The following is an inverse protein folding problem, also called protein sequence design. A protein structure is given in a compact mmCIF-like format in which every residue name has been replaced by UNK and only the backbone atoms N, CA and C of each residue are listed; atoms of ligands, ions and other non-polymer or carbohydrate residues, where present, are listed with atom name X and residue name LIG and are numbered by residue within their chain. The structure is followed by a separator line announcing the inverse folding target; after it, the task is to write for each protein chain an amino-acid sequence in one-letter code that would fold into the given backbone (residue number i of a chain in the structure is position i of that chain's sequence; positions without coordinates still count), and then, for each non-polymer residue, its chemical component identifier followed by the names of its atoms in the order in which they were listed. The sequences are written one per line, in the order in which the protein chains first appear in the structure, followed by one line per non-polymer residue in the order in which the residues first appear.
data_IF_364420632497
#
_entry.id   IF_364420632497
#
_cell.length_a   1.000
_cell.length_b   1.000
_cell.length_c   1.000
_cell.angle_alpha   90.00
_cell.angle_beta   90.00
_cell.angle_gamma   90.00
#
_symmetry.space_group_name_H-M   'P 1'
#
loop_
_entity.id
_entity.type
_entity.pdbx_description
1 polymer ?
#
# COMPACT_ATOMS: atom_id res chain seq x y z
N UNK A 1 20.60 -7.05 -22.48
CA UNK A 1 20.46 -5.92 -21.98
C UNK A 1 19.12 -4.96 -22.06
N UNK A 2 17.99 -5.36 -22.57
CA UNK A 2 16.66 -4.35 -22.45
C UNK A 2 16.09 -4.77 -21.12
N UNK A 3 16.08 -5.99 -20.68
CA UNK A 3 15.59 -6.11 -19.38
C UNK A 3 16.10 -5.46 -18.67
N UNK A 4 17.52 -5.49 -18.07
CA UNK A 4 18.42 -4.17 -16.71
C UNK A 4 17.60 -2.65 -17.35
N UNK A 5 18.19 -2.63 -18.31
CA UNK A 5 17.90 -1.08 -18.83
C UNK A 5 16.53 -0.77 -18.31
N UNK A 6 15.48 -1.71 -18.47
CA UNK A 6 13.65 -0.92 -18.23
C UNK A 6 13.63 -1.37 -16.85
N UNK A 7 14.44 -2.35 -16.32
CA UNK A 7 14.23 -2.49 -14.44
C UNK A 7 15.00 -1.35 -14.09
N UNK A 8 15.71 -0.78 -14.03
CA UNK A 8 17.00 0.23 -13.44
C UNK A 8 15.86 1.82 -14.16
N UNK A 9 15.45 1.80 -15.20
CA UNK A 9 14.24 2.65 -15.57
C UNK A 9 13.36 2.57 -14.76
N UNK A 10 12.53 2.07 -14.53
CA UNK A 10 11.00 1.61 -13.53
C UNK A 10 11.69 2.12 -12.24
N UNK A 11 12.48 1.28 -11.70
CA UNK A 11 12.96 1.43 -10.41
C UNK A 11 13.46 3.05 -9.86
N UNK A 12 14.25 3.12 -10.83
CA UNK A 12 14.38 4.70 -10.97
C UNK A 12 13.70 6.00 -11.00
N UNK A 13 12.33 5.81 -11.98
CA UNK A 13 11.11 6.09 -11.67
C UNK A 13 10.20 6.22 -10.25
N UNK A 14 10.45 4.96 -9.86
CA UNK A 14 9.91 4.69 -8.45
C UNK A 14 10.27 5.18 -7.85
N UNK A 15 11.65 5.41 -7.51
CA UNK A 15 12.80 6.02 -6.35
C UNK A 15 12.53 7.17 -6.35
N UNK A 16 12.22 8.18 -7.58
CA UNK A 16 12.31 9.52 -8.14
C UNK A 16 10.59 9.85 -7.00
N UNK A 17 9.58 9.17 -7.52
CA UNK A 17 8.58 9.18 -7.47
C UNK A 17 8.34 9.27 -5.90
N UNK A 18 9.12 7.86 -4.75
CA UNK A 18 9.11 7.89 -3.18
C UNK A 18 9.64 9.11 -3.01
N UNK A 19 10.82 9.59 -3.49
CA UNK A 19 11.46 10.87 -2.72
C UNK A 19 10.98 12.00 -3.11
N UNK A 20 10.06 12.43 -3.99
CA UNK A 20 9.15 13.45 -4.10
C UNK A 20 7.97 12.93 -3.08
N UNK A 21 7.31 11.92 -2.74
CA UNK A 21 6.36 11.96 -1.96
C UNK A 21 6.56 12.26 -0.36
N UNK A 22 8.13 11.65 -0.35
CA UNK A 22 8.34 12.15 1.33
C UNK A 22 8.52 13.55 0.91
N UNK A 23 9.29 14.50 0.24
CA UNK A 23 9.18 15.82 0.13
C UNK A 23 7.46 16.17 0.34
N UNK A 24 6.47 15.87 -0.22
CA UNK A 24 5.74 16.94 -0.56
C UNK A 24 5.37 17.22 0.43
N UNK A 25 4.85 16.73 1.68
CA UNK A 25 4.19 17.49 3.05
C UNK A 25 4.82 18.74 3.48
N UNK A 26 6.31 18.83 3.04
CA UNK A 26 7.09 19.97 3.34
C UNK A 26 6.55 21.11 1.73
N UNK A 27 6.05 20.78 0.97
CA UNK A 27 5.94 21.78 0.10
C UNK A 27 4.73 22.22 -0.70
N UNK A 28 3.95 20.86 -0.19
CA UNK A 28 2.19 21.35 -0.33
C UNK A 28 1.61 20.70 0.48
N UNK A 29 0.38 21.63 0.44
CA UNK A 29 -1.25 21.43 1.67
C UNK A 29 -1.65 20.99 0.51
N UNK A 30 -2.20 19.55 0.82
CA UNK A 30 -3.09 18.62 0.41
C UNK A 30 -4.71 19.01 1.25
N UNK A 31 -5.05 19.21 0.58
CA UNK A 31 -7.35 18.99 1.76
C UNK A 31 -6.77 17.47 2.14
N UNK A 32 -7.66 17.23 3.01
CA UNK A 32 -7.89 15.78 3.23
C UNK A 32 -8.56 15.16 2.38
N UNK A 33 -9.62 16.16 1.42
CA UNK A 33 -10.44 15.61 -0.03
C UNK A 33 -9.32 15.28 -0.74
N UNK A 34 -8.69 15.93 -0.86
CA UNK A 34 -7.80 15.36 -2.60
C UNK A 34 -6.89 14.09 -2.08
N UNK A 35 -6.52 14.19 -0.67
CA UNK A 35 -5.85 12.90 -0.25
C UNK A 35 -6.73 11.49 -0.38
N UNK A 36 -8.17 11.67 0.17
CA UNK A 36 -9.26 10.47 0.34
C UNK A 36 -9.08 10.19 -1.41
N UNK A 37 -9.44 11.18 -2.10
CA UNK A 37 -9.37 10.83 -3.57
C UNK A 37 -8.15 9.91 -4.06
N UNK A 38 -6.89 10.34 -3.64
CA UNK A 38 -5.84 9.61 -4.71
C UNK A 38 -5.96 8.49 -3.83
N UNK A 39 -5.96 8.39 -2.46
CA UNK A 39 -6.04 6.66 -2.09
C UNK A 39 -6.91 5.94 -2.57
N UNK A 40 -8.36 6.56 -2.65
CA UNK A 40 -9.05 5.43 -3.22
C UNK A 40 -8.93 5.28 -5.09
N UNK A 41 -8.62 6.26 -5.83
CA UNK A 41 -7.95 6.09 -7.11
C UNK A 41 -6.67 4.94 -7.23
N UNK A 42 -6.17 4.86 -6.36
CA UNK A 42 -4.63 4.25 -6.19
C UNK A 42 -4.94 3.03 -5.62
N UNK A 43 -6.02 2.68 -4.81
CA UNK A 43 -6.59 1.53 -4.18
C UNK A 43 -6.95 0.64 -5.27
N UNK A 44 -8.14 1.47 -6.05
CA UNK A 44 -8.60 0.62 -7.16
C UNK A 44 -7.60 0.06 -8.17
N UNK A 45 -7.02 1.09 -8.43
CA UNK A 45 -5.49 0.73 -9.57
C UNK A 45 -4.82 -0.38 -8.84
N UNK A 46 -4.43 -0.87 -7.62
CA UNK A 46 -3.61 -1.26 -7.17
C UNK A 46 -4.73 -3.41 -6.90
N UNK A 47 -5.80 -2.65 -6.91
CA UNK A 47 -6.69 -4.05 -6.79
C UNK A 47 -7.14 -4.35 -8.32
N UNK A 48 -7.50 -3.58 -9.46
CA UNK A 48 -7.37 -4.14 -10.41
C UNK A 48 -5.69 -4.55 -11.35
N UNK A 49 -4.79 -4.29 -10.71
CA UNK A 49 -3.82 -4.80 -11.62
C UNK A 49 -3.58 -5.90 -10.80
N UNK A 50 -3.64 -6.44 -9.35
CA UNK A 50 -3.68 -7.36 -8.60
C UNK A 50 -4.24 -8.78 -9.45
N UNK A 51 -5.67 -8.09 -9.73
CA UNK A 51 -6.65 -9.14 -10.16
C UNK A 51 -6.01 -9.31 -12.01
N UNK A 52 -6.46 -8.58 -12.62
CA UNK A 52 -6.18 -8.28 -13.85
C UNK A 52 -4.64 -8.21 -14.45
N UNK A 53 -3.39 -8.33 -13.95
CA UNK A 53 -2.19 -8.65 -14.38
C UNK A 53 -1.53 -9.55 -14.17
N UNK A 54 -1.45 -9.57 -12.42
CA UNK A 54 -0.78 -10.58 -11.62
C UNK A 54 -1.15 -11.69 -11.65
N UNK A 55 -2.33 -11.85 -11.62
CA UNK A 55 -3.06 -12.94 -11.02
C UNK A 55 -2.89 -13.78 -12.41
N UNK A 56 -3.54 -13.38 -13.82
CA UNK A 56 -3.66 -14.29 -14.66
C UNK A 56 -2.11 -14.76 -15.28
N UNK A 57 -1.24 -13.75 -15.02
CA UNK A 57 0.24 -14.08 -15.29
C UNK A 57 0.69 -14.96 -14.63
N UNK A 58 0.74 -15.42 -13.33
CA UNK A 58 0.66 -16.42 -11.89
C UNK A 58 0.52 -17.62 -12.64
N UNK A 59 -1.32 -17.60 -12.78
CA UNK A 59 -1.63 -18.58 -13.35
C UNK A 59 -0.54 -19.11 -14.63
N UNK A 60 -0.84 -18.66 -15.63
CA UNK A 60 0.16 -18.69 -16.80
C UNK A 60 1.83 -19.16 -16.82
N UNK A 61 2.76 -19.19 -15.99
CA UNK A 61 3.61 -19.68 -15.53
C UNK A 61 3.60 -20.32 -14.42
N UNK A 62 2.34 -21.01 -13.64
CA UNK A 62 2.25 -22.11 -12.99
C UNK A 62 1.45 -23.05 -13.86
N UNK A 63 1.30 -23.07 -15.38
CA UNK A 63 1.12 -23.76 -15.77
C UNK A 63 -0.83 -24.16 -16.10
N UNK A 64 -1.26 -22.90 -15.60
CA UNK A 64 -2.66 -23.25 -15.66
C UNK A 64 -3.38 -24.15 -14.27
N UNK A 65 -2.73 -24.03 -12.75
CA UNK A 65 -2.79 -24.82 -11.81
C UNK A 65 -3.36 -23.65 -11.39
N UNK A 66 -4.68 -23.20 -11.18
CA UNK A 66 -5.81 -22.30 -10.81
C UNK A 66 -5.64 -22.78 -8.65
N UNK A 67 -5.17 -24.00 -8.41
CA UNK A 67 -5.27 -24.37 -7.34
C UNK A 67 -4.06 -23.81 -6.04
N UNK A 68 -2.72 -23.85 -7.10
CA UNK A 68 -1.18 -23.29 -6.61
C UNK A 68 -1.45 -22.13 -6.73
N UNK A 69 -2.29 -21.21 -8.03
CA UNK A 69 -2.00 -19.71 -8.33
C UNK A 69 -3.31 -18.91 -6.70
N UNK A 70 -4.22 -19.87 -6.70
CA UNK A 70 -5.08 -19.34 -5.31
C UNK A 70 -4.45 -19.46 -4.31
N UNK A 71 -3.35 -20.50 -4.11
CA UNK A 71 -2.95 -21.03 -2.68
C UNK A 71 -1.48 -19.96 -2.45
N UNK A 72 -0.91 -19.82 -3.21
CA UNK A 72 0.21 -18.92 -3.31
C UNK A 72 -0.17 -17.28 -3.16
N UNK A 73 -1.58 -16.77 -3.51
CA UNK A 73 -2.17 -15.59 -3.38
C UNK A 73 -2.47 -15.58 -2.32
N UNK A 74 -3.51 -16.35 -1.60
CA UNK A 74 -3.48 -16.44 0.06
C UNK A 74 -2.56 -16.26 0.58
N UNK A 75 -1.15 -16.97 0.24
CA UNK A 75 -0.06 -16.89 1.20
C UNK A 75 0.51 -15.00 1.37
N UNK A 76 0.49 -14.66 0.33
CA UNK A 76 0.79 -13.07 -0.18
C UNK A 76 -0.57 -11.77 0.89
N UNK A 77 -1.60 -12.70 0.32
CA UNK A 77 -2.37 -11.50 1.33
C UNK A 77 -2.12 -11.70 2.64
N UNK A 78 -2.63 -13.02 3.49
CA UNK A 78 -2.62 -13.44 4.58
C UNK A 78 -1.20 -13.01 5.41
N UNK A 79 0.07 -13.12 4.41
CA UNK A 79 1.27 -12.66 4.78
C UNK A 79 1.44 -11.38 5.07
N UNK A 80 0.53 -10.48 4.49
CA UNK A 80 1.04 -8.74 4.16
C UNK A 80 -0.31 -8.85 5.38
N UNK A 81 -1.76 -9.39 5.60
CA UNK A 81 -2.13 -9.15 6.65
C UNK A 81 -1.69 -9.32 8.14
N UNK A 82 -0.78 -10.17 8.11
CA UNK A 82 -0.25 -10.45 9.49
C UNK A 82 0.75 -9.24 9.78
N UNK A 83 1.34 -9.13 8.45
CA UNK A 83 2.59 -7.86 8.83
C UNK A 83 2.09 -6.43 9.12
N UNK A 84 0.61 -6.13 8.45
CA UNK A 84 0.00 -4.99 8.68
C UNK A 84 -0.41 -5.26 10.25
N UNK A 85 -1.00 -6.21 10.84
CA UNK A 85 -1.53 -6.57 11.91
C UNK A 85 -0.78 -6.27 13.39
N UNK A 86 0.58 -6.71 13.05
CA UNK A 86 2.00 -6.70 13.91
C UNK A 86 2.35 -5.29 14.13
N UNK A 87 2.41 -4.40 13.38
CA UNK A 87 2.75 -3.13 13.24
C UNK A 87 1.84 -1.84 13.27
N UNK A 88 0.14 -2.58 13.25
CA UNK A 88 -0.55 -1.14 12.67
C UNK A 88 -1.00 -1.15 14.28
N UNK A 89 -1.05 -1.26 15.39
CA UNK A 89 -1.34 -1.21 16.73
C UNK A 89 -1.97 0.14 17.27
N UNK A 90 -0.81 1.28 16.51
CA UNK A 90 -0.89 2.56 17.04
C UNK A 90 -1.24 3.73 16.06
N UNK A 91 -2.18 3.50 15.17
CA UNK A 91 -2.47 4.29 13.96
C UNK A 91 -3.67 4.79 14.47
N UNK A 92 -4.10 4.66 15.09
CA UNK A 92 -5.74 5.60 15.49
C UNK A 92 -5.53 6.68 16.89
N UNK A 93 -5.09 7.33 17.16
CA UNK A 93 -4.32 8.59 17.47
C UNK A 93 -3.85 9.73 17.30
N UNK A 94 -3.52 10.26 16.10
CA UNK A 94 -3.46 11.26 15.83
C UNK A 94 -3.12 12.31 14.80
N UNK A 95 -4.60 12.25 14.36
CA UNK A 95 -5.03 13.11 13.54
C UNK A 95 -6.29 14.22 13.52
N UNK A 96 -6.55 14.09 15.01
CA UNK A 96 -7.52 15.30 15.00
C UNK A 96 -6.87 16.65 15.35
N UNK A 97 -6.96 17.64 14.81
CA UNK A 97 -6.38 18.83 14.83
C UNK A 97 -6.60 19.43 16.29
N UNK A 98 -5.76 19.61 17.09
CA UNK A 98 -6.03 20.33 17.79
C UNK A 98 -7.32 21.93 17.62
N UNK A 99 -8.62 21.69 17.97
CA UNK A 99 -9.22 23.06 17.84
C UNK A 99 -8.43 24.05 19.05
N UNK A 100 -7.59 24.45 18.57
CA UNK A 100 -6.78 25.77 19.51
C UNK A 100 -8.34 26.56 20.25
N UNK A 101 -8.26 25.98 21.15
CA UNK A 101 -9.24 27.34 22.55
C UNK A 101 -8.73 28.90 22.13
N UNK A 102 -9.61 29.58 21.53
CA UNK A 102 -9.08 31.08 21.60
C UNK A 102 -9.40 31.15 22.86
N UNK A 103 -8.36 32.40 23.99
CA UNK A 103 -8.88 32.45 25.07
C UNK A 103 -9.58 33.84 25.01
N UNK A 104 -10.55 33.84 25.70
CA UNK A 104 -11.36 34.94 26.72
C UNK A 104 -11.92 36.00 25.50
N UNK A 105 -13.12 36.11 25.22
CA UNK A 105 -13.91 37.47 25.56
C UNK A 105 -15.19 37.13 26.53
N UNK A 106 -15.29 37.77 27.82
CA UNK A 106 -16.33 38.05 28.63
C UNK A 106 -16.95 39.33 27.68
N UNK A 107 -18.51 38.70 27.56
CA UNK A 107 -19.67 39.73 27.41
C UNK A 107 -20.80 39.10 28.43
N UNK A 108 -21.07 39.94 29.08
CA UNK A 108 -21.94 39.93 29.99
C UNK A 108 -23.39 40.14 29.04
N UNK A 109 -24.68 39.31 29.86
CA UNK A 109 -26.21 39.88 29.40
C UNK A 109 -26.96 38.15 29.29
N UNK A 110 -27.42 38.62 30.70
CA UNK A 110 -29.14 38.52 31.02
C UNK A 110 -29.92 38.00 30.29
N UNK A 111 -30.68 37.00 32.25
CA UNK A 111 -31.92 37.20 31.80
C UNK A 111 -32.47 36.02 31.19
N UNK A 112 -33.59 34.99 31.59
CA UNK A 112 -34.90 34.73 32.05
C UNK A 112 -35.06 33.53 32.67
N UNK A 113 -35.21 33.02 33.52
CA UNK A 113 -36.45 32.54 34.04
C UNK A 113 -36.59 30.93 34.38
N UNK A 114 -36.85 31.11 35.88
CA UNK A 114 -37.92 29.97 36.61
C UNK A 114 -37.30 28.50 36.41
N UNK A 115 -37.50 27.52 37.57
CA UNK A 115 -38.44 27.87 38.82
C UNK A 115 -37.39 26.71 39.80
N UNK A 116 -37.26 27.32 40.48
CA UNK A 116 -37.32 26.43 42.16
C UNK A 116 -37.19 24.57 42.24
N UNK A 117 -35.95 24.05 42.64
CA UNK A 117 -36.47 23.21 44.21
C UNK A 117 -35.69 23.47 45.26
N UNK A 118 -35.67 23.69 46.38
CA UNK A 118 -35.40 23.62 47.98
C UNK A 118 -34.55 22.39 48.36
N UNK A 119 -33.27 22.24 48.73
CA UNK A 119 -33.51 21.53 49.96
C UNK A 119 -31.54 21.78 50.08
N UNK A 120 -31.60 22.72 51.26
CA UNK A 120 -30.56 22.63 52.02
C UNK A 120 -29.79 21.55 52.96
N UNK A 121 -28.49 21.62 52.65
CA UNK A 121 -27.97 20.70 53.77
C UNK A 121 -26.38 21.76 53.68
N UNK A 122 -26.03 22.45 55.07
CA UNK A 122 -24.62 22.82 55.30
C UNK A 122 -24.34 21.73 55.58
N UNK A 123 -22.73 21.74 55.11
CA UNK A 123 -21.70 21.09 56.01
C UNK A 123 -20.36 21.88 55.90
N UNK A 124 -20.23 23.03 57.15
CA UNK A 124 -18.23 23.22 56.52
C UNK A 124 -17.59 21.95 56.67
N UNK A 125 -16.74 22.10 56.09
CA UNK A 125 -15.43 21.57 56.13
C UNK A 125 -14.32 22.15 55.37
N UNK A 126 -13.26 22.79 56.57
CA UNK A 126 -12.21 23.29 56.00
C UNK A 126 -11.66 21.43 55.94
N UNK A 127 -10.69 21.86 54.84
CA UNK A 127 -9.43 20.84 54.15
C UNK A 127 -8.78 21.45 53.39
N UNK A 128 -7.49 21.81 53.93
CA UNK A 128 -6.50 22.21 53.24
C UNK A 128 -6.06 20.96 52.26
N UNK A 129 -6.22 20.47 50.70
CA UNK A 129 -5.39 20.15 50.35
C UNK A 129 -4.74 20.69 49.06
N UNK A 130 -3.12 20.16 49.73
CA UNK A 130 -2.39 20.33 48.92
C UNK A 130 -2.34 19.50 47.46
N UNK A 131 -2.09 20.33 46.26
CA UNK A 131 -1.98 19.77 45.52
C UNK A 131 -0.36 19.28 45.12
N UNK A 132 -0.26 18.06 45.32
CA UNK A 132 0.74 17.22 44.81
C UNK A 132 0.66 17.79 43.26
N UNK A 133 1.78 17.85 42.59
CA UNK A 133 2.05 18.18 41.10
C UNK A 133 2.15 17.29 40.67
N UNK A 134 1.20 16.00 40.07
CA UNK A 134 1.60 14.69 39.25
C UNK A 134 2.20 15.29 37.96
N UNK A 135 3.44 14.82 38.31
CA UNK A 135 4.61 14.99 36.87
C UNK A 135 3.80 14.01 36.10
N UNK A 136 3.57 14.63 35.20
CA UNK A 136 3.45 14.24 33.70
C UNK A 136 4.55 13.73 33.21
N UNK A 137 4.93 12.45 33.39
CA UNK A 137 5.90 11.78 32.75
C UNK A 137 5.39 11.98 30.90
N UNK A 138 6.28 12.58 30.36
CA UNK A 138 6.03 12.37 29.08
C UNK A 138 5.65 10.67 28.42
N UNK A 139 4.79 10.57 27.67
CA UNK A 139 4.76 9.05 27.43
C UNK A 139 5.94 8.65 26.09
N UNK A 140 6.92 7.72 26.90
CA UNK A 140 7.64 7.19 26.27
C UNK A 140 7.57 6.22 24.78
N UNK A 141 6.44 5.93 25.25
CA UNK A 141 5.28 4.88 23.84
C UNK A 141 5.88 5.59 22.86
N UNK A 142 5.40 6.79 22.10
CA UNK A 142 5.53 7.78 20.49
C UNK A 142 6.60 7.29 19.91
N UNK A 143 7.83 6.98 20.42
CA UNK A 143 9.45 6.99 19.73
C UNK A 143 9.35 5.55 19.09
N UNK A 144 8.71 4.42 19.55
CA UNK A 144 8.83 3.73 18.65
C UNK A 144 7.69 3.04 17.46
N UNK A 145 6.57 4.01 17.70
CA UNK A 145 5.45 3.47 16.83
C UNK A 145 5.92 3.78 15.18
N UNK A 146 6.87 4.74 14.93
CA UNK A 146 7.34 4.23 13.41
C UNK A 146 8.21 3.50 13.33
N UNK A 147 8.73 3.20 13.73
CA UNK A 147 9.76 2.13 13.54
C UNK A 147 8.91 0.30 12.71
N UNK A 148 7.91 0.49 13.67
CA UNK A 148 7.03 -0.64 13.04
C UNK A 148 6.24 -0.11 11.79
N UNK A 149 6.20 0.94 11.78
CA UNK A 149 4.94 1.33 10.23
C UNK A 149 6.30 1.26 8.99
N UNK A 150 6.94 1.63 9.72
CA UNK A 150 8.52 1.73 9.01
C UNK A 150 8.97 0.37 8.21
N UNK A 151 9.48 -0.17 9.38
CA UNK A 151 9.29 -1.69 9.10
C UNK A 151 8.15 -2.77 7.78
N UNK A 152 7.61 -2.27 8.79
CA UNK A 152 5.96 -3.24 7.48
C UNK A 152 6.09 -2.59 6.30
N UNK A 153 6.16 -1.72 6.05
CA UNK A 153 6.79 -0.40 4.82
C UNK A 153 8.06 -1.00 3.68
N UNK A 154 8.56 -0.99 4.55
CA UNK A 154 9.75 -1.46 4.01
C UNK A 154 9.90 -2.97 3.07
N UNK A 155 9.11 -4.14 4.14
CA UNK A 155 9.04 -4.95 3.41
C UNK A 155 7.73 -5.15 2.75
N UNK A 156 6.79 -4.73 2.60
CA UNK A 156 5.64 -4.13 1.55
C UNK A 156 6.67 -3.91 0.36
N UNK A 157 7.88 -2.83 0.00
CA UNK A 157 8.48 -2.38 -0.86
C UNK A 157 9.68 -3.32 -1.20
N UNK A 158 10.01 -3.85 -0.73
CA UNK A 158 10.77 -5.09 -1.21
C UNK A 158 9.95 -6.06 -1.69
N UNK A 159 8.75 -5.95 -1.77
CA UNK A 159 7.55 -7.49 -2.26
C UNK A 159 7.11 -6.77 -3.52
N UNK A 160 7.23 -5.44 -3.86
CA UNK A 160 6.88 -4.56 -5.16
C UNK A 160 8.02 -4.60 -5.74
N UNK A 161 9.16 -4.73 -5.40
CA UNK A 161 10.25 -4.40 -6.20
C UNK A 161 10.41 -5.89 -6.86
N UNK A 162 10.20 -7.03 -6.15
CA UNK A 162 10.00 -8.47 -6.67
C UNK A 162 8.86 -8.57 -7.67
N UNK A 163 7.89 -7.79 -7.44
CA UNK A 163 6.63 -7.80 -8.34
C UNK A 163 6.24 -7.33 -9.76
N UNK A 164 7.68 -5.94 -9.77
CA UNK A 164 8.07 -5.57 -10.77
C UNK A 164 8.99 -6.89 -11.62
N UNK A 165 9.57 -6.53 -10.83
CA UNK A 165 10.78 -7.65 -11.70
C UNK A 165 10.30 -9.40 -12.38
N UNK A 166 9.21 -9.86 -11.46
CA UNK A 166 8.45 -11.02 -11.94
C UNK A 166 7.76 -10.40 -13.01
N UNK A 167 6.72 -9.45 -13.30
CA UNK A 167 6.09 -8.93 -13.98
C UNK A 167 6.68 -8.34 -15.41
N UNK A 168 8.32 -8.03 -15.19
CA UNK A 168 8.51 -7.28 -16.14
C UNK A 168 9.10 -8.93 -17.25
N UNK A 169 9.46 -9.88 -16.34
CA UNK A 169 9.98 -11.06 -17.43
C UNK A 169 9.35 -11.91 -17.43
N UNK A 170 7.84 -11.87 -16.91
CA UNK A 170 7.06 -12.34 -17.32
C UNK A 170 5.94 -12.06 -18.43
N UNK A 171 6.53 -10.62 -18.78
CA UNK A 171 5.63 -10.24 -19.86
C UNK A 171 6.61 -10.56 -21.10
N UNK A 172 8.04 -10.50 -20.65
CA UNK A 172 9.01 -10.88 -21.65
C UNK A 172 9.45 -12.02 -22.37
N UNK A 173 8.80 -12.89 -21.08
CA UNK A 173 9.05 -14.60 -21.94
C UNK A 173 7.52 -15.03 -22.60
N UNK A 174 6.37 -14.07 -22.29
CA UNK A 174 5.47 -14.17 -23.25
C UNK A 174 5.25 -13.76 -24.36
N UNK A 175 5.33 -12.19 -24.59
CA UNK A 175 5.29 -11.50 -25.67
C UNK A 175 6.49 -11.03 -26.47
N UNK A 176 7.69 -11.31 -25.70
CA UNK A 176 8.76 -11.08 -26.31
C UNK A 176 9.08 -9.32 -26.23
N UNK A 177 8.10 -8.48 -26.26
CA UNK A 177 8.17 -7.08 -26.70
C UNK A 177 8.56 -6.39 -25.78
N UNK A 178 9.85 -5.79 -25.55
CA UNK A 178 10.35 -5.15 -23.75
C UNK A 178 9.53 -3.86 -24.01
N UNK A 179 8.99 -3.26 -24.77
CA UNK A 179 8.72 -1.45 -24.67
C UNK A 179 7.76 -1.37 -23.74
N UNK A 180 6.70 -1.95 -23.22
CA UNK A 180 5.78 -2.06 -22.20
C UNK A 180 5.39 -3.05 -21.16
N UNK A 181 6.70 -3.92 -21.60
CA UNK A 181 6.71 -5.09 -20.46
C UNK A 181 6.60 -4.69 -18.75
N UNK A 182 5.71 -4.73 -17.74
CA UNK A 182 5.31 -4.99 -16.59
C UNK A 182 5.17 -3.64 -16.39
N UNK A 183 3.82 -2.42 -17.16
CA UNK A 183 4.05 -1.68 -17.56
C UNK A 183 2.97 -1.27 -16.62
N UNK A 184 1.64 -2.40 -16.15
CA UNK A 184 0.58 -2.18 -15.03
C UNK A 184 1.09 -2.13 -13.43
N UNK A 185 1.79 -3.05 -13.55
CA UNK A 185 3.10 -3.37 -12.12
C UNK A 185 3.35 -1.87 -11.97
N UNK A 186 4.30 -1.42 -12.73
CA UNK A 186 5.06 -0.15 -12.57
C UNK A 186 4.18 0.36 -12.22
N UNK A 187 3.38 1.05 -12.98
CA UNK A 187 2.29 2.33 -12.86
C UNK A 187 1.15 2.09 -11.72
N UNK A 188 1.13 0.89 -11.17
CA UNK A 188 0.61 0.81 -9.63
C UNK A 188 1.43 1.28 -8.57
N UNK A 189 2.85 0.46 -8.50
CA UNK A 189 3.73 0.78 -7.38
C UNK A 189 4.03 2.13 -7.81
N UNK A 190 4.44 2.86 -8.61
CA UNK A 190 4.75 4.83 -9.20
C UNK A 190 3.64 5.18 -8.49
N UNK A 191 2.30 4.89 -8.36
CA UNK A 191 1.25 5.69 -7.74
C UNK A 191 0.95 5.79 -6.48
N UNK A 192 1.50 4.72 -5.88
CA UNK A 192 1.00 4.91 -4.74
C UNK A 192 2.27 4.89 -3.70
N UNK A 193 3.48 4.79 -4.28
CA UNK A 193 4.76 5.10 -3.50
C UNK A 193 5.13 6.13 -2.59
N UNK A 194 4.34 7.70 -3.62
CA UNK A 194 4.47 9.02 -3.07
C UNK A 194 3.65 8.74 -1.51
N UNK A 195 2.64 8.05 -1.58
CA UNK A 195 1.71 8.18 -0.39
C UNK A 195 2.44 7.39 0.98
N UNK A 196 3.16 5.96 0.36
CA UNK A 196 3.79 5.42 1.49
C UNK A 196 4.74 6.46 2.27
N UNK A 197 5.52 7.02 1.04
CA UNK A 197 6.62 7.93 1.75
C UNK A 197 6.65 9.16 2.61
N UNK A 198 5.13 9.47 2.05
CA UNK A 198 4.29 10.62 2.98
C UNK A 198 4.01 10.19 4.35
N UNK A 199 3.64 8.84 4.29
CA UNK A 199 3.09 8.74 5.36
C UNK A 199 4.67 8.30 6.71
N UNK A 200 5.47 7.98 6.06
CA UNK A 200 6.92 7.39 6.94
C UNK A 200 6.86 8.88 7.25
N UNK A 201 7.37 9.71 6.31
CA UNK A 201 8.05 11.13 7.00
C UNK A 201 7.09 12.27 7.20
N UNK A 202 5.83 11.97 7.68
CA UNK A 202 4.70 12.75 8.22
C UNK A 202 5.05 12.43 9.58
N UNK A 203 4.88 10.76 9.97
CA UNK A 203 4.89 10.13 11.38
C UNK A 203 6.36 10.65 11.83
N UNK A 204 7.40 10.65 11.24
CA UNK A 204 8.72 10.84 11.78
C UNK A 204 8.61 12.63 12.16
N UNK A 205 7.81 13.40 11.24
CA UNK A 205 7.69 14.99 11.49
C UNK A 205 7.17 14.80 13.03
N UNK A 206 5.70 14.18 13.05
CA UNK A 206 5.08 14.52 14.30
C UNK A 206 5.82 13.84 15.90
N UNK A 207 6.54 12.84 15.62
CA UNK A 207 7.45 12.25 16.19
C UNK A 207 8.88 13.14 16.94
N UNK A 208 8.89 14.34 16.04
CA UNK A 208 9.72 15.41 16.40
C UNK A 208 10.95 15.32 15.79
N UNK A 209 11.33 14.20 14.77
CA UNK A 209 12.40 13.81 14.13
C UNK A 209 12.79 15.22 13.40
N UNK A 210 14.69 15.03 12.99
CA UNK A 210 15.20 16.17 12.53
C UNK A 210 14.91 15.97 10.98
N UNK A 211 15.06 17.14 9.98
CA UNK A 211 14.70 16.82 8.96
C UNK A 211 15.60 15.62 7.92
N UNK A 212 17.05 15.74 8.25
CA UNK A 212 18.11 14.99 7.62
C UNK A 212 17.70 13.55 7.87
N UNK A 213 17.37 13.73 9.32
CA UNK A 213 17.17 12.05 9.57
C UNK A 213 16.18 11.23 8.71
N UNK A 214 14.79 12.60 8.69
CA UNK A 214 13.67 11.85 7.65
C UNK A 214 14.11 11.80 6.14
N UNK A 215 15.03 12.45 5.70
CA UNK A 215 15.41 12.34 3.99
C UNK A 215 16.59 11.28 4.28
N UNK A 216 17.04 10.98 5.01
CA UNK A 216 17.94 9.68 4.77
C UNK A 216 17.10 8.31 5.68
N UNK A 217 15.73 8.79 6.14
CA UNK A 217 15.05 7.30 6.17
C UNK A 217 14.37 7.16 5.11
N UNK A 218 13.25 8.47 4.45
CA UNK A 218 13.39 8.32 3.42
C UNK A 218 14.24 7.81 1.60
N UNK A 219 15.06 8.17 1.54
CA UNK A 219 16.30 7.59 0.42
C UNK A 219 16.12 6.30 0.81
N UNK A 220 15.88 5.78 1.70
CA UNK A 220 16.64 4.11 2.31
C UNK A 220 15.31 3.36 2.02
N UNK A 221 14.35 4.14 2.56
CA UNK A 221 12.79 3.36 2.01
C UNK A 221 12.71 2.99 0.59
N UNK A 222 13.25 4.40 -0.12
CA UNK A 222 12.90 4.60 -1.99
C UNK A 222 13.88 3.69 -2.56
N UNK A 223 14.74 3.30 -1.73
CA UNK A 223 16.07 1.92 -2.23
C UNK A 223 15.74 0.60 -1.97
N UNK A 224 14.22 0.34 -1.09
CA UNK A 224 14.01 -1.25 -1.02
C UNK A 224 13.31 -1.66 -2.42
N UNK A 225 12.75 -0.74 -3.23
CA UNK A 225 12.67 -1.28 -4.38
C UNK A 225 13.31 -2.02 -5.27
N UNK A 226 14.18 -1.46 -5.64
CA UNK A 226 15.23 -1.42 -6.58
C UNK A 226 16.19 -2.62 -5.72
N UNK A 227 16.59 -2.56 -4.46
CA UNK A 227 16.55 -4.07 -3.67
C UNK A 227 15.54 -5.05 -3.96
N UNK A 228 14.41 -4.78 -3.99
CA UNK A 228 13.64 -6.02 -4.14
C UNK A 228 13.78 -6.70 -5.79
N UNK A 229 13.86 -5.42 -6.63
CA UNK A 229 14.55 -6.08 -7.73
C UNK A 229 15.57 -6.80 -7.67
N UNK A 230 16.42 -6.31 -7.19
CA UNK A 230 17.97 -7.46 -7.53
C UNK A 230 17.80 -8.66 -6.33
N UNK A 231 17.21 -8.83 -5.48
CA UNK A 231 17.24 -10.44 -4.68
C UNK A 231 15.93 -10.98 -4.97
N UNK A 232 14.82 -10.71 -6.24
CA UNK A 232 14.16 -11.14 -6.88
C UNK A 232 15.26 -12.24 -8.07
N UNK A 233 15.92 -11.43 -8.73
CA UNK A 233 16.65 -12.55 -9.60
C UNK A 233 18.08 -13.48 -9.04
N UNK A 234 18.66 -12.93 -7.67
CA UNK A 234 18.95 -13.64 -6.96
C UNK A 234 18.86 -14.83 -6.37
N UNK A 235 17.33 -14.59 -6.13
CA UNK A 235 16.55 -16.00 -5.46
C UNK A 235 16.65 -16.60 -6.05
N UNK A 236 16.03 -16.21 -7.77
CA UNK A 236 15.22 -16.68 -8.86
C UNK A 236 16.75 -17.88 -9.69
N UNK A 237 17.79 -17.45 -9.43
CA UNK A 237 18.88 -17.80 -9.86
C UNK A 237 19.45 -19.17 -9.31
N UNK A 238 19.30 -19.17 -7.77
CA UNK A 238 19.72 -20.22 -6.84
C UNK A 238 18.54 -21.48 -6.83
N UNK A 239 17.22 -20.96 -7.36
CA UNK A 239 16.37 -21.68 -7.22
C UNK A 239 15.81 -22.60 -8.08
N UNK A 240 16.90 -22.78 -9.22
CA UNK A 240 16.51 -23.10 -10.68
C UNK A 240 15.45 -23.23 -11.51
N UNK A 241 15.54 -21.76 -12.03
CA UNK A 241 14.93 -21.69 -13.10
C UNK A 241 13.18 -22.28 -13.72
N UNK A 242 12.14 -23.01 -12.59
CA UNK A 242 11.42 -23.19 -12.71
C UNK A 242 10.40 -22.58 -13.00
N UNK A 243 9.34 -22.55 -13.74
CA UNK A 243 8.43 -21.36 -13.99
C UNK A 243 7.43 -21.29 -12.64
N UNK A 244 7.83 -21.98 -11.63
CA UNK A 244 6.94 -22.14 -10.72
C UNK A 244 7.48 -21.22 -9.73
N UNK A 245 8.44 -20.75 -9.82
CA UNK A 245 8.74 -19.64 -8.81
C UNK A 245 8.12 -18.61 -9.63
N UNK A 246 8.65 -18.10 -10.32
CA UNK A 246 7.77 -16.74 -11.37
C UNK A 246 6.22 -16.65 -10.83
N UNK A 247 5.60 -17.52 -11.12
CA UNK A 247 4.14 -17.82 -11.03
C UNK A 247 3.73 -17.45 -9.30
N UNK A 248 4.25 -18.39 -8.28
CA UNK A 248 4.59 -18.00 -7.23
C UNK A 248 4.63 -16.77 -6.76
N UNK A 249 5.96 -16.01 -7.23
CA UNK A 249 6.14 -14.53 -7.03
C UNK A 249 5.06 -13.48 -7.40
N UNK A 250 4.42 -13.86 -8.44
CA UNK A 250 3.57 -13.40 -9.30
C UNK A 250 2.12 -13.59 -8.40
N UNK A 251 1.48 -14.62 -7.92
CA UNK A 251 0.29 -15.02 -6.93
C UNK A 251 0.87 -13.88 -5.78
N UNK A 252 1.89 -14.22 -4.84
CA UNK A 252 2.22 -14.18 -3.41
C UNK A 252 1.71 -12.28 -3.89
N UNK A 253 2.22 -11.85 -5.07
CA UNK A 253 2.23 -10.11 -5.01
C UNK A 253 1.15 -9.46 -5.45
N UNK A 254 0.29 -10.18 -5.92
CA UNK A 254 -1.50 -9.81 -6.43
C UNK A 254 -1.78 -10.58 -5.11
N UNK A 255 -1.86 -11.20 -4.02
CA UNK A 255 -2.06 -11.38 -2.86
C UNK A 255 -1.51 -9.77 -1.83
N UNK A 256 -0.75 -9.62 -1.95
CA UNK A 256 -0.48 -8.58 -1.04
C UNK A 256 -1.24 -7.14 -1.90
N UNK A 257 -1.34 -6.80 -3.14
CA UNK A 257 -1.72 -5.78 -3.74
C UNK A 257 -3.20 -5.80 -3.52
N UNK A 258 -3.97 -6.84 -3.33
CA UNK A 258 -5.40 -6.98 -2.97
C UNK A 258 -5.57 -6.71 -1.26
N UNK A 259 -4.28 -7.07 -0.41
CA UNK A 259 -4.59 -6.80 0.72
C UNK A 259 -4.64 -5.36 0.87
N UNK A 260 -3.26 -4.76 0.19
CA UNK A 260 -3.26 -3.00 0.50
C UNK A 260 -4.38 -2.46 -0.07
N UNK A 261 -4.55 -2.64 -1.01
CA UNK A 261 -6.20 -1.82 -1.57
C UNK A 261 -7.56 -2.63 -0.73
N UNK A 262 -7.50 -3.16 0.11
CA UNK A 262 -8.99 -3.40 0.87
C UNK A 262 -8.59 -2.76 2.31
N UNK A 263 -7.29 -2.78 2.50
CA UNK A 263 -7.21 -2.04 4.06
C UNK A 263 -7.17 -0.77 3.89
N UNK A 264 -6.99 0.02 2.75
CA UNK A 264 -7.03 1.38 2.66
C UNK A 264 -8.57 1.85 2.39
N UNK A 265 -9.31 1.29 1.73
CA UNK A 265 -10.69 1.00 1.49
C UNK A 265 -11.49 0.83 3.09
N UNK A 266 -11.09 -0.25 3.22
CA UNK A 266 -11.96 -0.20 4.49
C UNK A 266 -12.42 1.09 5.41
N UNK A 267 -11.24 2.10 6.48
CA UNK A 267 -11.58 3.24 6.86
C UNK A 267 -12.03 4.49 6.05
N UNK A 268 -12.35 4.42 4.99
CA UNK A 268 -13.10 5.38 4.11
C UNK A 268 -14.69 5.12 3.96
N UNK A 269 -14.75 3.65 3.97
CA UNK A 269 -16.40 3.97 3.78
C UNK A 269 -16.85 3.97 4.82
N UNK A 270 -15.84 3.80 6.08
CA UNK A 270 -16.82 3.76 7.67
C UNK A 270 -17.16 4.75 8.08
N UNK A 271 -15.78 5.61 7.79
CA UNK A 271 -15.70 7.15 8.30
C UNK A 271 -16.54 8.78 7.59
N UNK A 272 -16.63 8.46 6.36
CA UNK A 272 -17.07 9.47 5.67
C UNK A 272 -17.99 9.46 4.39
N UNK A 273 -19.57 9.99 5.49
CA UNK A 273 -20.72 9.86 5.15
C UNK A 273 -21.52 10.85 3.44
N UNK A 274 -20.31 12.04 3.42
CA UNK A 274 -21.11 12.90 2.51
C UNK A 274 -19.81 12.47 1.56
N UNK A 275 -18.86 12.24 1.40
CA UNK A 275 -18.47 12.07 -0.07
C UNK A 275 -18.04 10.97 -0.68
N UNK A 276 -18.61 9.46 -0.18
CA UNK A 276 -18.93 8.25 -0.56
C UNK A 276 -19.05 8.17 -2.12
N UNK A 277 -19.99 8.92 -2.79
CA UNK A 277 -19.90 8.86 -4.27
C UNK A 277 -18.96 8.94 -4.77
N UNK A 278 -18.15 10.10 -4.45
CA UNK A 278 -16.66 10.61 -5.34
C UNK A 278 -15.78 9.66 -5.22
N UNK A 279 -15.77 9.02 -3.91
CA UNK A 279 -14.47 7.89 -3.59
C UNK A 279 -15.03 6.77 -4.70
N UNK A 280 -15.46 6.41 -4.26
CA UNK A 280 -16.57 5.15 -5.11
C UNK A 280 -16.22 5.38 -6.61
N UNK A 281 -16.28 6.34 -6.93
CA UNK A 281 -15.77 6.88 -8.87
C UNK A 281 -14.53 6.78 -8.75
N UNK A 282 -13.68 7.17 -7.91
CA UNK A 282 -12.25 7.25 -7.96
C UNK A 282 -11.48 6.43 -7.77
N UNK A 283 -12.38 5.02 -7.01
CA UNK A 283 -11.72 3.48 -6.80
C UNK A 283 -11.91 3.18 -8.17
N UNK A 284 -13.23 2.91 -8.60
CA UNK A 284 -13.77 2.59 -9.82
C UNK A 284 -12.72 2.81 -10.90
N UNK A 285 -12.47 4.09 -11.14
CA UNK A 285 -11.59 4.59 -12.30
C UNK A 285 -10.37 4.28 -12.29
N UNK A 286 -9.77 4.01 -11.07
CA UNK A 286 -8.44 3.44 -10.53
C UNK A 286 -8.59 2.10 -11.11
N UNK A 287 -9.33 1.18 -11.03
CA UNK A 287 -9.89 -0.04 -11.91
C UNK A 287 -10.09 -0.37 -13.36
N UNK A 288 -10.88 0.47 -13.47
CA UNK A 288 -11.32 0.84 -15.00
C UNK A 288 -9.60 1.37 -16.08
N UNK A 289 -8.71 1.86 -14.85
CA UNK A 289 -6.90 2.40 -15.86
C UNK A 289 -6.48 1.20 -15.98
N UNK A 290 -6.66 0.22 -14.69
CA UNK A 290 -6.04 -1.22 -14.70
C UNK A 290 -6.62 -2.62 -15.78
N UNK A 291 -7.86 -2.08 -15.86
CA UNK A 291 -8.66 -3.03 -16.99
C UNK A 291 -8.03 -2.66 -18.81
N UNK A 292 -7.98 -0.97 -18.51
CA UNK A 292 -7.38 -0.46 -19.92
C UNK A 292 -5.82 -0.25 -20.18
N UNK A 293 -5.26 -0.74 -18.86
CA UNK A 293 -3.68 -1.31 -19.53
C UNK A 293 -3.44 -2.49 -20.19
N UNK A 294 -4.73 -3.62 -20.17
CA UNK A 294 -4.82 -4.87 -20.85
C UNK A 294 -4.71 -4.87 -22.28
N UNK A 295 -5.34 -3.58 -22.79
CA UNK A 295 -5.31 -3.47 -24.27
C UNK A 295 -3.99 -2.11 -24.88
N UNK A 296 -2.73 -2.24 -23.67
CA UNK A 296 -1.75 -1.44 -23.92
C UNK A 296 -0.54 -2.43 -24.13
N UNK A 297 -0.99 -3.64 -23.34
CA UNK A 297 0.15 -4.56 -22.96
C UNK A 297 -0.05 -5.68 -24.55
N UNK A 298 0.94 -6.14 -24.88
CA UNK A 298 0.79 -7.01 -25.56
C UNK A 298 0.14 -8.30 -25.70
N UNK A 299 -1.13 -8.49 -26.55
CA UNK A 299 -1.78 -9.92 -26.11
C UNK A 299 -0.72 -10.68 -26.95
N UNK A 300 -1.29 -12.05 -25.57
CA UNK A 300 -0.47 -13.02 -25.70
C UNK A 300 -1.23 -13.90 -26.64
N UNK A 301 -0.38 -14.30 -27.55
CA UNK A 301 -1.01 -14.64 -28.95
C UNK A 301 -1.23 -16.36 -28.23
N UNK A 302 -2.44 -16.40 -28.06
CA UNK A 302 -3.21 -18.05 -27.60
C UNK A 302 -3.27 -18.96 -29.06
N UNK A 303 -1.76 -19.07 -29.34
CA UNK A 303 -1.83 -20.52 -30.22
C UNK A 303 -2.59 -21.89 -29.22
N UNK A 304 -3.57 -22.51 -29.48
CA UNK A 304 -3.80 -23.53 -28.45
C UNK A 304 -2.98 -24.13 -29.18
N UNK A 305 -2.05 -25.05 -28.44
CA UNK A 305 -1.29 -25.89 -28.94
C UNK A 305 -2.30 -27.32 -29.09
N UNK A 306 -2.87 -27.71 -31.06
CA UNK A 306 -3.75 -28.42 -30.96
C UNK A 306 -2.87 -29.97 -30.81
N UNK A 307 -2.98 -30.72 -29.91
CA UNK A 307 -1.95 -31.61 -30.04
C UNK A 307 -1.82 -32.56 -31.10
N UNK A 308 -0.81 -32.66 -31.14
CA UNK A 308 -0.52 -33.76 -32.15
C UNK A 308 -0.72 -34.62 -32.10
N UNK A 309 -1.70 -35.39 -32.41
CA UNK A 309 -2.30 -36.33 -32.61
C UNK A 309 -1.55 -37.36 -33.33
N UNK A 310 -0.44 -38.03 -32.49
CA UNK A 310 0.41 -39.25 -33.08
C UNK A 310 -0.49 -39.91 -33.83
N UNK A 311 -0.31 -39.78 -35.04
CA UNK A 311 -0.75 -41.41 -35.80
C UNK A 311 0.40 -42.47 -35.80
N UNK A 312 0.31 -42.96 -34.99
CA UNK A 312 1.04 -44.15 -34.85
C UNK A 312 0.23 -45.24 -36.30
N UNK A 313 1.10 -45.47 -37.11
CA UNK A 313 0.30 -46.40 -38.00
C UNK A 313 0.11 -47.94 -37.16
N UNK A 314 -1.28 -48.28 -37.68
CA UNK A 314 -1.97 -49.74 -37.25
C UNK A 314 -1.10 -50.26 -37.76
N UNK A 315 0.12 -51.44 -37.45
CA UNK A 315 0.65 -52.79 -37.72
C UNK A 315 -0.35 -53.75 -37.85
N UNK A 316 -1.20 -54.28 -38.76
CA UNK A 316 -1.98 -55.39 -39.14
C UNK A 316 -0.94 -56.50 -39.36
N UNK A 317 -1.14 -57.22 -38.13
CA UNK A 317 -0.44 -58.66 -38.03
C UNK A 317 -1.80 -59.59 -38.25
N UNK A 318 -0.94 -60.13 -39.45
CA UNK A 318 -1.46 -61.19 -40.14
C UNK A 318 -1.02 -62.67 -39.35
#
# INVERSE_FOLDING_TARGET
MALGFQLALYSGLIMAASMAGGLAPAMMRFTHRQLHLLMSLVAGLMLGVGVFHLLPHATEMLSYDVHAAAGWLMAGLLGMFFLIRAFHFHQHASLEPDDAQAPGSNAESEHSGCLVHDHGHHHDHDASHSHASHGHEPPTSHKLSWVGVGFGLTVHTLIDGMALAASVQSDLSLSGTTLVAGLATFMAIALHKPLDAMSITTLMASSGWSRRSRMVANLSFAAMCPIGVILFFAVEHTLTANGTFLGAALAISAGVFLCISLSDLLPEIQFHHHDRLQLSLALLAGVLIAWGLLFVEPKHAHEPKLGHKSNAPMQITE
#
